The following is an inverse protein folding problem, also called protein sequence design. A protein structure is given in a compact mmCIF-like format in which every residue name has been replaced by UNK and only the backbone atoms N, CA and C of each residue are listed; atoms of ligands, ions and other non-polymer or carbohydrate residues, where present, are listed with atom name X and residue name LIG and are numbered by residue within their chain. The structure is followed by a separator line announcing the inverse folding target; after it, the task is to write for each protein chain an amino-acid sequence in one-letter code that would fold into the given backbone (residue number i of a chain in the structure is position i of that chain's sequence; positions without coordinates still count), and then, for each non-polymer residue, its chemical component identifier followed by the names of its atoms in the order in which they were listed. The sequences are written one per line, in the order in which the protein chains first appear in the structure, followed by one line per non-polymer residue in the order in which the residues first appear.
data_IF_976557615717
#
_entry.id   IF_976557615717
#
_cell.length_a   1.000
_cell.length_b   1.000
_cell.length_c   1.000
_cell.angle_alpha   90.00
_cell.angle_beta   90.00
_cell.angle_gamma   90.00
#
_symmetry.space_group_name_H-M   'P 1'
#
loop_
_entity.id
_entity.type
_entity.pdbx_description
1 polymer ?
#
# COMPACT_ATOMS: atom_id res chain seq x y z
N UNK A 1 -31.23 -4.79 -20.84
CA UNK A 1 -29.60 -4.41 -20.95
C UNK A 1 -28.92 -5.31 -19.67
N UNK A 2 -28.98 -6.19 -19.35
CA UNK A 2 -27.82 -7.10 -18.18
C UNK A 2 -26.43 -6.21 -17.47
N UNK A 3 -26.87 -5.54 -16.67
CA UNK A 3 -25.68 -5.25 -16.26
C UNK A 3 -24.92 -6.32 -15.40
N UNK A 4 -23.78 -6.14 -16.44
CA UNK A 4 -22.80 -7.55 -16.24
C UNK A 4 -22.37 -6.80 -14.78
N UNK A 5 -21.84 -7.62 -13.87
CA UNK A 5 -21.47 -7.57 -12.39
C UNK A 5 -20.22 -6.43 -12.74
N UNK A 6 -19.70 -5.49 -12.28
CA UNK A 6 -18.34 -5.13 -12.26
C UNK A 6 -17.36 -6.06 -11.56
N UNK A 7 -16.81 -6.66 -12.58
CA UNK A 7 -14.98 -7.08 -11.88
C UNK A 7 -14.31 -6.76 -10.96
N UNK A 8 -14.19 -6.77 -9.11
CA UNK A 8 -12.93 -6.20 -8.85
C UNK A 8 -11.59 -6.82 -9.45
N UNK A 9 -11.19 -5.50 -9.56
CA UNK A 9 -9.25 -6.22 -10.22
C UNK A 9 -8.68 -7.05 -9.35
N UNK A 10 -9.41 -8.10 -8.38
CA UNK A 10 -8.53 -9.32 -7.78
C UNK A 10 -9.22 -10.55 -8.86
N UNK A 11 -10.43 -10.06 -9.14
CA UNK A 11 -11.31 -11.32 -10.43
C UNK A 11 -10.90 -11.14 -11.60
N UNK A 12 -10.28 -9.67 -12.07
CA UNK A 12 -9.70 -9.87 -13.61
C UNK A 12 -8.89 -10.91 -13.92
N UNK A 13 -8.99 -11.35 -14.98
CA UNK A 13 -8.22 -11.88 -15.60
C UNK A 13 -6.45 -10.94 -16.08
N UNK A 14 -5.72 -11.70 -16.46
CA UNK A 14 -4.66 -10.86 -16.86
C UNK A 14 -4.78 -9.88 -18.15
N UNK A 15 -5.55 -10.84 -19.12
CA UNK A 15 -6.20 -9.88 -20.56
C UNK A 15 -6.82 -8.98 -20.04
N UNK A 16 -7.87 -8.77 -19.12
CA UNK A 16 -8.19 -7.54 -18.50
C UNK A 16 -8.39 -6.47 -17.71
N UNK A 17 -7.03 -6.88 -17.38
CA UNK A 17 -5.88 -6.37 -16.23
C UNK A 17 -4.86 -5.06 -17.45
N UNK A 18 -4.72 -5.98 -18.26
CA UNK A 18 -4.02 -5.79 -19.29
C UNK A 18 -4.34 -4.42 -20.24
N UNK A 19 -6.14 -4.87 -20.43
CA UNK A 19 -6.87 -3.83 -21.22
C UNK A 19 -7.18 -2.46 -20.54
N UNK A 20 -7.70 -2.76 -19.24
CA UNK A 20 -7.87 -1.81 -17.94
C UNK A 20 -6.45 -0.58 -18.10
N UNK A 21 -5.39 -1.19 -17.82
CA UNK A 21 -3.69 -0.42 -17.47
C UNK A 21 -3.51 0.15 -19.33
N UNK A 22 -4.21 -0.97 -20.36
CA UNK A 22 -4.05 -0.07 -21.52
C UNK A 22 -4.43 1.75 -21.96
N UNK A 23 -5.60 1.16 -21.37
CA UNK A 23 -6.70 2.49 -21.57
C UNK A 23 -6.57 3.68 -20.88
N UNK A 24 -5.74 3.34 -19.42
CA UNK A 24 -4.77 4.34 -18.59
C UNK A 24 -3.94 4.84 -19.69
N UNK A 25 -3.31 4.49 -20.16
CA UNK A 25 -2.25 4.79 -20.75
C UNK A 25 -2.93 5.49 -21.97
N UNK A 26 -3.58 5.01 -22.89
CA UNK A 26 -4.65 5.82 -23.84
C UNK A 26 -5.17 7.59 -23.16
N UNK A 27 -5.49 7.37 -22.32
CA UNK A 27 -6.09 8.64 -21.30
C UNK A 27 -5.02 9.41 -21.20
N UNK A 28 -3.91 8.92 -20.49
CA UNK A 28 -2.68 9.81 -19.77
C UNK A 28 -2.44 10.25 -21.49
N UNK A 29 -1.92 9.82 -22.50
CA UNK A 29 -1.60 10.23 -23.75
C UNK A 29 -2.48 11.44 -24.24
N UNK A 30 -3.84 10.69 -24.02
CA UNK A 30 -5.17 11.83 -24.47
C UNK A 30 -5.24 13.77 -24.16
N UNK A 31 -5.00 13.23 -22.59
CA UNK A 31 -4.48 14.34 -21.21
C UNK A 31 -3.36 15.50 -21.90
N UNK A 32 -2.18 14.46 -22.38
CA UNK A 32 -0.80 15.18 -22.91
C UNK A 32 -1.45 15.90 -23.43
N UNK A 33 -2.10 15.57 -24.86
CA UNK A 33 -2.52 15.95 -26.21
C UNK A 33 -3.51 17.18 -26.00
N UNK A 34 -4.34 16.96 -24.92
CA UNK A 34 -5.15 17.96 -24.72
C UNK A 34 -4.61 19.01 -24.22
N UNK A 35 -3.52 19.33 -23.17
CA UNK A 35 -3.19 19.90 -22.51
C UNK A 35 -1.67 20.57 -23.08
N UNK A 36 -1.32 19.92 -24.12
CA UNK A 36 -0.13 20.47 -25.14
C UNK A 36 1.12 20.10 -24.71
N UNK A 37 1.22 19.24 -23.50
CA UNK A 37 2.52 18.91 -23.01
C UNK A 37 3.10 17.46 -23.56
N UNK A 38 2.74 16.57 -24.30
CA UNK A 38 3.00 15.58 -24.54
C UNK A 38 4.15 15.20 -25.32
N UNK A 39 5.90 14.96 -24.72
CA UNK A 39 6.87 14.95 -24.74
C UNK A 39 7.13 14.57 -26.38
N UNK A 40 6.54 13.48 -27.19
CA UNK A 40 6.41 13.30 -28.51
C UNK A 40 6.13 14.12 -29.67
N UNK A 41 5.73 15.44 -29.24
CA UNK A 41 5.25 17.08 -30.12
C UNK A 41 6.35 17.67 -30.14
N UNK A 42 7.48 17.27 -29.31
CA UNK A 42 8.49 18.41 -29.52
C UNK A 42 10.18 17.20 -30.01
N UNK A 43 10.92 17.85 -30.33
CA UNK A 43 12.33 17.75 -31.03
C UNK A 43 12.98 17.08 -29.61
N UNK A 44 13.37 16.38 -29.43
CA UNK A 44 14.17 15.77 -28.67
C UNK A 44 16.03 15.31 -29.15
N UNK A 45 16.88 16.28 -28.43
CA UNK A 45 18.27 15.81 -28.85
C UNK A 45 19.18 14.96 -27.83
N UNK A 46 18.54 14.34 -26.89
CA UNK A 46 18.53 13.64 -25.80
C UNK A 46 18.05 12.86 -25.12
N UNK A 47 17.90 12.09 -24.86
CA UNK A 47 16.69 11.47 -23.62
C UNK A 47 17.26 11.54 -22.13
N UNK A 48 16.09 12.45 -21.56
CA UNK A 48 16.33 11.72 -19.76
C UNK A 48 15.90 10.95 -19.60
N UNK A 49 16.05 9.63 -19.34
CA UNK A 49 15.39 8.20 -19.05
C UNK A 49 14.82 8.32 -17.81
N UNK A 50 13.49 8.08 -17.92
CA UNK A 50 12.89 7.89 -16.19
C UNK A 50 13.58 7.19 -15.78
N UNK A 51 13.95 6.41 -14.43
CA UNK A 51 14.35 5.55 -13.46
C UNK A 51 13.97 6.01 -12.33
N UNK A 52 13.99 4.70 -11.81
CA UNK A 52 13.36 4.53 -10.08
C UNK A 52 14.85 5.55 -8.87
N UNK A 53 14.73 5.44 -8.37
CA UNK A 53 15.98 6.74 -7.38
C UNK A 53 16.29 6.02 -6.30
N UNK A 54 15.77 5.02 -6.40
CA UNK A 54 15.96 3.99 -4.56
C UNK A 54 17.33 2.92 -5.33
N UNK A 55 17.05 2.25 -6.77
CA UNK A 55 17.72 1.24 -7.27
C UNK A 55 18.72 1.58 -8.89
N UNK A 56 18.11 3.19 -8.99
CA UNK A 56 18.60 3.59 -10.46
C UNK A 56 18.70 2.58 -11.61
N UNK A 57 17.44 1.79 -11.84
CA UNK A 57 17.29 0.88 -12.53
C UNK A 57 15.79 1.36 -13.95
N UNK A 58 16.49 1.85 -14.66
CA UNK A 58 15.52 3.01 -15.77
C UNK A 58 14.25 1.90 -16.08
N UNK A 59 13.25 2.70 -16.78
CA UNK A 59 11.77 2.45 -16.70
C UNK A 59 12.02 2.25 -18.44
N UNK A 60 11.22 1.34 -18.98
CA UNK A 60 11.18 1.41 -20.21
C UNK A 60 9.93 1.20 -21.34
N UNK A 61 9.68 1.56 -22.21
CA UNK A 61 8.27 0.36 -23.03
C UNK A 61 7.19 1.61 -22.62
N UNK A 62 5.82 1.25 -22.32
CA UNK A 62 4.86 2.24 -21.91
C UNK A 62 5.12 3.37 -20.33
N UNK A 63 5.58 1.99 -19.47
CA UNK A 63 5.90 2.81 -18.45
C UNK A 63 6.77 3.97 -18.51
N UNK A 64 7.70 3.98 -19.43
CA UNK A 64 8.73 4.95 -19.57
C UNK A 64 7.89 6.04 -19.85
N UNK A 65 6.84 5.84 -21.71
CA UNK A 65 6.04 6.68 -21.68
C UNK A 65 5.18 7.79 -20.79
N UNK A 66 4.47 7.09 -19.57
CA UNK A 66 3.73 7.56 -18.66
C UNK A 66 4.16 8.47 -17.96
N UNK A 67 5.85 7.93 -17.65
CA UNK A 67 6.69 8.96 -17.00
C UNK A 67 7.24 10.01 -17.55
N UNK A 68 7.48 10.37 -19.01
CA UNK A 68 7.44 11.28 -19.41
C UNK A 68 6.56 12.25 -19.31
N UNK A 69 5.21 11.66 -19.95
CA UNK A 69 3.83 12.08 -19.84
C UNK A 69 3.74 12.91 -18.30
N UNK A 70 4.13 12.19 -17.29
CA UNK A 70 3.84 13.31 -16.10
C UNK A 70 4.98 14.00 -15.31
N UNK A 71 6.26 13.58 -16.22
CA UNK A 71 7.40 14.91 -16.06
C UNK A 71 6.78 16.55 -16.84
N UNK A 72 6.28 16.61 -18.04
CA UNK A 72 5.95 17.45 -18.59
C UNK A 72 4.73 17.83 -17.71
N UNK A 73 3.67 16.85 -17.66
CA UNK A 73 2.44 17.53 -16.37
C UNK A 73 2.64 18.09 -15.52
N UNK A 74 3.68 17.72 -14.45
CA UNK A 74 4.20 18.43 -13.51
C UNK A 74 5.34 19.24 -13.46
N UNK A 75 5.64 20.05 -14.85
CA UNK A 75 6.98 20.38 -15.14
C UNK A 75 8.11 19.86 -13.80
N UNK A 76 8.67 18.83 -13.73
CA UNK A 76 8.96 18.49 -12.90
C UNK A 76 10.64 18.82 -13.53
N UNK A 77 11.35 18.64 -12.43
CA UNK A 77 12.99 18.90 -13.17
C UNK A 77 13.64 17.74 -13.71
N UNK A 78 13.53 16.59 -12.39
CA UNK A 78 14.25 15.46 -12.54
C UNK A 78 13.13 14.62 -13.05
N UNK A 79 14.32 13.12 -14.10
CA UNK A 79 12.80 12.41 -14.49
C UNK A 79 12.88 11.13 -13.90
N UNK A 80 13.34 11.16 -12.17
CA UNK A 80 13.31 10.20 -11.21
C UNK A 80 12.05 10.06 -10.68
N UNK A 81 11.94 8.67 -10.09
CA UNK A 81 10.43 8.53 -9.50
C UNK A 81 10.72 7.47 -8.39
N UNK A 82 9.64 7.76 -7.26
CA UNK A 82 9.78 6.73 -6.10
C UNK A 82 8.34 6.07 -6.13
N UNK A 83 7.90 5.54 -5.53
CA UNK A 83 6.82 4.74 -4.70
C UNK A 83 6.74 5.32 -3.32
N UNK A 84 5.72 5.88 -2.63
CA UNK A 84 5.66 6.30 -0.98
C UNK A 84 6.94 5.22 0.03
N UNK A 85 6.22 3.99 -0.65
CA UNK A 85 6.99 2.99 0.12
C UNK A 85 8.53 3.15 0.20
N UNK A 86 9.00 3.35 -1.11
CA UNK A 86 10.20 3.62 -1.42
C UNK A 86 10.78 5.07 -0.98
N UNK A 87 10.58 6.36 -0.69
CA UNK A 87 10.27 7.09 -0.60
C UNK A 87 10.86 7.03 1.10
N UNK A 88 9.73 6.02 1.94
CA UNK A 88 9.72 5.64 3.39
C UNK A 88 11.30 5.23 3.68
N UNK A 89 11.87 4.08 2.68
CA UNK A 89 12.85 3.62 2.86
C UNK A 89 14.11 4.56 2.48
N UNK A 90 13.85 5.66 1.93
CA UNK A 90 14.81 6.98 1.84
C UNK A 90 14.76 7.78 3.15
N UNK A 91 13.96 7.42 3.75
CA UNK A 91 13.61 8.25 5.29
C UNK A 91 13.49 9.74 4.82
N UNK A 92 12.29 9.81 3.55
CA UNK A 92 11.00 10.79 3.77
C UNK A 92 10.62 10.78 4.92
N UNK A 93 9.62 12.24 5.45
CA UNK A 93 9.42 12.49 6.50
C UNK A 93 7.47 11.74 6.32
N UNK A 94 7.51 10.89 7.70
CA UNK A 94 5.97 10.24 7.01
C UNK A 94 4.89 10.98 7.10
N UNK A 95 4.82 12.48 7.56
CA UNK A 95 3.46 13.54 7.30
C UNK A 95 3.98 13.61 6.23
N UNK A 96 4.64 14.05 5.66
CA UNK A 96 5.25 14.57 4.37
C UNK A 96 4.69 13.17 3.11
N UNK A 97 4.86 12.62 3.40
CA UNK A 97 4.57 11.08 2.61
C UNK A 97 2.96 11.34 2.77
N UNK A 98 2.21 11.26 4.05
CA UNK A 98 0.71 11.09 4.23
C UNK A 98 0.23 12.66 3.45
N UNK A 99 0.96 13.48 3.21
CA UNK A 99 0.77 14.93 2.81
C UNK A 99 0.11 14.86 1.10
N UNK A 100 1.51 14.17 0.30
CA UNK A 100 1.75 13.68 -0.87
C UNK A 100 0.53 12.75 -1.36
N UNK A 101 0.20 11.43 -0.50
CA UNK A 101 -0.92 10.45 -0.73
C UNK A 101 -2.08 11.50 -0.88
N UNK A 102 -2.31 12.34 0.05
CA UNK A 102 -3.88 13.13 -0.11
C UNK A 102 -3.82 13.87 -1.03
N UNK A 103 -3.01 14.19 -1.14
CA UNK A 103 -3.01 15.62 -2.43
C UNK A 103 -3.12 14.70 -3.80
N UNK A 104 -4.30 14.59 -4.26
CA UNK A 104 -4.95 14.60 -5.78
C UNK A 104 -4.64 15.33 -6.76
N UNK A 105 -3.66 16.80 -6.68
CA UNK A 105 -3.25 17.26 -7.09
C UNK A 105 -1.99 17.48 -8.15
N UNK A 106 -1.22 16.40 -7.28
CA UNK A 106 0.14 16.06 -7.85
C UNK A 106 0.26 15.22 -8.89
N UNK A 107 1.35 15.51 -9.89
CA UNK A 107 0.96 14.60 -11.29
C UNK A 107 1.77 12.87 -10.79
N UNK A 108 1.09 12.49 -10.87
CA UNK A 108 1.44 10.89 -10.55
C UNK A 108 1.39 9.73 -11.34
N UNK A 109 2.37 8.90 -11.88
CA UNK A 109 2.03 8.10 -12.88
C UNK A 109 1.68 6.42 -11.53
N UNK A 110 0.93 6.33 -12.91
CA UNK A 110 0.75 4.56 -12.65
C UNK A 110 1.38 4.14 -13.42
N UNK A 111 2.82 2.81 -12.74
CA UNK A 111 2.86 2.35 -13.56
C UNK A 111 2.51 0.31 -13.83
N UNK A 112 2.67 -0.57 -14.83
CA UNK A 112 2.46 -1.95 -14.53
C UNK A 112 3.77 -2.89 -14.66
N UNK A 113 3.74 -3.64 -13.83
CA UNK A 113 4.15 -5.01 -14.16
C UNK A 113 3.63 -6.71 -13.75
N UNK A 114 4.40 -7.78 -14.69
CA UNK A 114 3.76 -8.86 -14.21
C UNK A 114 4.25 -9.43 -13.33
N UNK A 115 3.50 -9.87 -12.41
CA UNK A 115 3.92 -10.76 -11.00
C UNK A 115 3.82 -12.19 -11.18
N UNK A 116 4.83 -12.79 -11.63
CA UNK A 116 4.47 -14.21 -11.72
C UNK A 116 5.09 -15.21 -10.55
N UNK A 117 5.68 -14.67 -9.69
CA UNK A 117 6.00 -15.49 -8.62
C UNK A 117 5.96 -14.37 -7.10
N UNK A 118 5.52 -15.46 -6.45
CA UNK A 118 6.24 -14.61 -4.94
C UNK A 118 7.11 -15.42 -4.00
N UNK A 119 7.56 -14.37 -3.06
CA UNK A 119 8.91 -14.62 -1.74
C UNK A 119 7.62 -14.87 -0.83
N UNK A 120 7.76 -16.34 -0.15
CA UNK A 120 7.04 -17.04 0.92
C UNK A 120 7.49 -17.52 1.80
N UNK A 121 7.36 -17.25 2.94
CA UNK A 121 8.78 -17.44 4.47
C UNK A 121 8.31 -18.65 4.00
N UNK A 122 9.61 -19.61 4.58
CA UNK A 122 10.22 -20.81 4.98
C UNK A 122 10.03 -20.61 6.26
N UNK A 123 8.93 -21.63 6.57
CA UNK A 123 8.70 -22.35 8.12
C UNK A 123 9.71 -23.83 8.12
N UNK A 124 10.04 -23.57 9.86
CA UNK A 124 10.55 -24.58 10.78
C UNK A 124 9.50 -25.48 10.80
N UNK A 125 9.92 -26.98 10.16
CA UNK A 125 9.42 -28.33 10.29
C UNK A 125 10.29 -29.14 11.31
N UNK A 126 9.18 -29.86 12.35
CA UNK A 126 9.40 -31.22 12.93
C UNK A 126 9.92 -32.36 12.49
N UNK A 127 9.93 -33.29 12.99
CA UNK A 127 10.59 -34.49 12.14
C UNK A 127 9.47 -34.99 11.41
N UNK A 128 8.27 -34.72 11.19
CA UNK A 128 6.97 -35.57 10.81
C UNK A 128 6.99 -34.32 9.66
N UNK A 129 7.55 -33.72 9.32
CA UNK A 129 7.16 -32.23 8.13
C UNK A 129 6.11 -31.37 8.80
N UNK A 130 5.61 -31.48 9.58
CA UNK A 130 4.54 -30.29 10.17
C UNK A 130 5.54 -29.23 10.91
N UNK A 131 5.04 -27.97 10.02
CA UNK A 131 5.08 -26.61 10.59
C UNK A 131 5.10 -26.31 12.64
N UNK A 132 6.34 -26.01 12.91
CA UNK A 132 6.66 -26.08 14.43
C UNK A 132 5.78 -24.86 14.67
N UNK A 133 4.96 -24.53 15.96
CA UNK A 133 4.60 -23.57 16.49
C UNK A 133 5.24 -22.82 17.21
N UNK A 134 4.80 -20.91 17.05
CA UNK A 134 5.72 -20.14 17.54
C UNK A 134 5.20 -19.91 19.06
N UNK A 135 5.52 -20.50 19.87
CA UNK A 135 4.92 -20.59 21.13
C UNK A 135 4.96 -19.04 22.32
N UNK A 136 4.02 -19.21 23.55
CA UNK A 136 4.33 -17.85 24.01
C UNK A 136 5.77 -18.39 25.03
N UNK A 137 5.44 -17.03 25.96
CA UNK A 137 6.57 -17.54 27.32
C UNK A 137 5.47 -18.84 27.92
N UNK A 138 4.41 -18.90 27.72
CA UNK A 138 3.46 -19.92 28.68
C UNK A 138 3.42 -21.07 28.17
N UNK A 139 4.06 -21.65 26.90
CA UNK A 139 4.34 -22.48 25.94
C UNK A 139 2.99 -22.71 25.27
N UNK A 140 2.25 -21.55 24.93
CA UNK A 140 0.57 -22.06 24.45
C UNK A 140 1.49 -21.18 23.09
N UNK A 141 0.62 -21.80 21.64
CA UNK A 141 0.70 -21.50 20.40
C UNK A 141 0.34 -20.08 20.33
N UNK A 142 0.97 -19.38 20.05
CA UNK A 142 0.83 -17.95 19.36
C UNK A 142 0.10 -17.84 18.25
N UNK A 143 -1.24 -16.98 18.49
CA UNK A 143 -2.26 -16.82 17.74
C UNK A 143 -1.47 -15.03 16.94
N UNK A 144 -1.58 -15.16 15.73
CA UNK A 144 -1.86 -14.01 14.95
C UNK A 144 -2.58 -13.01 15.63
N UNK A 145 -2.33 -12.17 16.25
CA UNK A 145 -3.22 -11.28 17.33
C UNK A 145 -4.18 -10.61 16.86
N UNK A 146 -4.68 -10.47 15.47
CA UNK A 146 -5.70 -10.17 14.49
C UNK A 146 -6.38 -10.83 13.39
N UNK A 147 -5.84 -12.04 13.15
CA UNK A 147 -6.49 -12.85 12.32
C UNK A 147 -7.02 -14.40 13.05
N UNK A 148 -6.44 -14.34 14.55
CA UNK A 148 -6.85 -15.46 15.58
C UNK A 148 -5.89 -16.58 14.62
N UNK A 149 -5.07 -16.45 13.79
CA UNK A 149 -4.52 -18.14 12.83
C UNK A 149 -3.45 -18.08 13.68
N UNK A 150 -3.17 -19.57 13.94
CA UNK A 150 -2.09 -19.90 14.26
C UNK A 150 -1.01 -19.32 13.81
N UNK A 151 0.45 -18.92 14.85
CA UNK A 151 1.68 -18.34 14.20
C UNK A 151 2.45 -19.80 14.27
N UNK A 152 3.76 -19.66 13.32
CA UNK A 152 4.71 -20.74 13.32
C UNK A 152 5.78 -20.03 13.21
N UNK A 153 7.03 -20.91 13.37
CA UNK A 153 8.49 -20.81 13.36
C UNK A 153 8.82 -20.33 11.85
N UNK A 154 9.89 -19.39 11.74
CA UNK A 154 10.12 -19.04 10.34
C UNK A 154 11.83 -19.88 10.29
N UNK A 155 11.86 -20.31 9.44
CA UNK A 155 13.91 -20.36 9.14
C UNK A 155 14.29 -18.98 8.90
N UNK A 156 15.60 -18.76 9.70
CA UNK A 156 16.57 -17.84 9.56
C UNK A 156 17.50 -17.98 8.27
N UNK A 157 18.06 -17.37 8.11
CA UNK A 157 19.69 -17.41 7.61
C UNK A 157 20.26 -16.02 7.57
N UNK A 158 21.82 -15.94 7.02
CA UNK A 158 22.45 -15.35 7.17
C UNK A 158 21.97 -14.08 5.89
N UNK A 159 22.03 -12.82 6.22
CA UNK A 159 22.65 -12.06 4.72
C UNK A 159 23.94 -12.36 4.42
N UNK A 160 23.77 -12.32 3.01
CA UNK A 160 25.14 -12.16 2.28
C UNK A 160 24.72 -10.85 1.22
N UNK A 161 26.88 -10.93 1.01
CA UNK A 161 26.53 -9.19 0.33
C UNK A 161 26.70 -9.96 -1.49
N UNK A 162 26.93 -8.73 -2.35
CA UNK A 162 26.78 -8.89 -3.37
C UNK A 162 28.00 -10.28 -3.96
N UNK A 163 28.97 -10.27 -3.12
CA UNK A 163 29.97 -11.27 -3.33
C UNK A 163 30.07 -12.64 -2.79
N UNK A 164 28.66 -12.75 -2.28
CA UNK A 164 28.51 -14.18 -1.76
C UNK A 164 29.03 -14.19 -0.08
N UNK A 165 29.90 -12.65 0.18
CA UNK A 165 30.14 -12.61 1.91
C UNK A 165 29.15 -12.55 2.45
N UNK A 166 29.51 -12.70 4.32
CA UNK A 166 28.79 -12.95 4.75
C UNK A 166 28.79 -11.18 5.10
N UNK A 167 27.48 -10.48 5.34
CA UNK A 167 27.16 -9.08 6.10
C UNK A 167 27.20 -8.96 7.50
N UNK A 168 28.85 -8.19 7.95
CA UNK A 168 28.37 -8.52 9.12
C UNK A 168 28.12 -6.70 9.81
N UNK A 169 27.43 -7.18 11.33
CA UNK A 169 27.48 -6.01 12.06
C UNK A 169 28.91 -5.59 12.90
N UNK A 170 28.87 -4.69 12.64
CA UNK A 170 30.44 -3.98 12.64
C UNK A 170 30.15 -3.69 14.21
N UNK A 171 29.79 -3.88 15.17
CA UNK A 171 29.29 -3.39 16.42
C UNK A 171 29.11 -4.33 16.90
N UNK A 172 28.40 -5.21 16.49
CA UNK A 172 28.13 -6.70 17.64
C UNK A 172 29.46 -8.05 17.04
N UNK A 173 29.99 -7.82 16.10
CA UNK A 173 30.75 -8.78 15.21
C UNK A 173 30.05 -10.20 14.69
N UNK A 174 28.44 -9.77 15.08
CA UNK A 174 27.88 -10.97 14.11
C UNK A 174 26.89 -10.67 12.95
N UNK A 175 26.59 -11.75 12.16
CA UNK A 175 26.03 -11.75 10.79
C UNK A 175 24.50 -11.09 11.00
N UNK A 176 24.10 -10.00 10.10
CA UNK A 176 22.93 -9.52 9.44
C UNK A 176 21.53 -11.20 9.23
N UNK A 177 21.15 -11.14 10.05
CA UNK A 177 19.86 -12.34 9.70
C UNK A 177 18.77 -11.95 9.06
N UNK A 178 18.66 -12.79 8.28
CA UNK A 178 16.90 -12.38 7.48
C UNK A 178 16.36 -13.43 7.45
N UNK A 179 14.95 -13.47 7.24
CA UNK A 179 13.94 -14.08 7.28
C UNK A 179 14.12 -15.20 6.55
N UNK A 180 14.47 -16.17 5.84
CA UNK A 180 14.85 -17.27 4.76
C UNK A 180 12.99 -17.29 3.71
N UNK A 181 13.35 -17.15 2.70
CA UNK A 181 11.97 -16.97 1.80
C UNK A 181 12.13 -17.92 0.72
N UNK A 182 11.27 -18.80 0.23
CA UNK A 182 10.84 -19.32 -1.26
C UNK A 182 10.52 -18.64 -2.51
N UNK A 183 10.97 -19.16 -3.34
CA UNK A 183 10.36 -18.39 -4.73
C UNK A 183 9.51 -19.45 -4.94
N UNK A 184 8.16 -18.90 -5.03
CA UNK A 184 6.92 -20.02 -5.62
C UNK A 184 6.74 -19.78 -6.63
N UNK A 185 5.98 -19.99 -8.19
CA UNK A 185 5.24 -19.28 -8.97
C UNK A 185 4.25 -19.31 -8.93
N UNK A 186 3.82 -18.10 -9.24
CA UNK A 186 1.94 -17.97 -9.54
C UNK A 186 1.53 -17.84 -10.87
N UNK A 187 0.11 -17.94 -11.01
CA UNK A 187 -0.21 -17.92 -11.90
C UNK A 187 0.20 -16.16 -12.54
N UNK A 188 0.90 -16.01 -13.72
CA UNK A 188 0.82 -14.56 -14.10
C UNK A 188 -0.46 -13.34 -13.54
N UNK A 189 0.01 -12.43 -13.31
CA UNK A 189 -1.01 -11.37 -13.00
C UNK A 189 -0.38 -9.98 -13.15
N UNK A 190 -1.39 -9.12 -13.24
CA UNK A 190 -0.53 -7.02 -13.82
C UNK A 190 -1.09 -6.93 -12.25
N UNK A 191 0.18 -6.17 -11.73
CA UNK A 191 0.12 -5.62 -10.81
C UNK A 191 0.84 -4.29 -11.26
N UNK A 192 -0.03 -2.86 -10.16
CA UNK A 192 0.45 -1.45 -10.38
C UNK A 192 0.74 -0.69 -9.30
N UNK A 193 1.51 0.13 -9.62
CA UNK A 193 2.21 1.27 -8.79
C UNK A 193 1.91 2.07 -9.00
N UNK A 194 1.33 3.12 -7.59
CA UNK A 194 1.52 4.75 -8.50
C UNK A 194 3.37 5.06 -7.86
N UNK A 195 3.46 5.99 -8.69
CA UNK A 195 5.00 6.66 -8.57
C UNK A 195 4.91 8.51 -8.51
N UNK A 196 5.66 8.48 -8.28
CA UNK A 196 5.85 10.12 -7.62
C UNK A 196 7.03 10.91 -8.06
N UNK A 197 7.06 12.01 -8.56
CA UNK A 197 8.71 12.27 -8.96
C UNK A 197 9.09 12.70 -7.92
N UNK A 198 10.99 12.74 -7.50
CA UNK A 198 11.73 12.77 -6.64
C UNK A 198 11.31 14.32 -5.83
N UNK A 199 10.77 15.25 -7.26
CA UNK A 199 10.89 16.62 -6.94
C UNK A 199 9.62 17.41 -5.84
N UNK A 200 8.61 16.22 -5.90
CA UNK A 200 7.56 16.21 -5.01
C UNK A 200 7.97 16.53 -3.13
N UNK A 201 9.25 15.42 -3.10
CA UNK A 201 9.54 15.23 -1.74
C UNK A 201 10.33 16.36 -1.01
N UNK A 202 10.14 17.32 -0.31
CA UNK A 202 10.75 18.08 0.25
C UNK A 202 11.62 17.43 1.35
N UNK A 203 11.93 16.54 2.34
CA UNK A 203 12.27 15.84 3.25
C UNK A 203 13.41 15.01 2.86
N UNK A 204 13.40 14.67 1.38
CA UNK A 204 14.26 13.18 0.80
C UNK A 204 15.63 13.88 0.50
N UNK A 205 16.71 13.67 1.24
CA UNK A 205 17.83 13.35 1.23
C UNK A 205 18.47 12.97 -0.12
N UNK A 206 18.83 14.10 -1.54
CA UNK A 206 18.84 13.21 -2.92
C UNK A 206 20.28 12.55 -2.53
N UNK A 207 20.99 12.43 -1.39
CA UNK A 207 22.80 11.83 -1.72
C UNK A 207 21.92 10.40 -1.81
N UNK A 208 21.33 9.99 -1.08
CA UNK A 208 20.75 8.19 -0.85
C UNK A 208 19.95 7.97 -2.09
N UNK A 209 19.60 8.49 -3.00
CA UNK A 209 19.43 7.95 -4.20
C UNK A 209 20.76 7.19 -4.78
N UNK A 210 20.22 6.06 -5.73
CA UNK A 210 21.37 5.58 -6.36
C UNK A 210 21.14 6.12 -8.10
N UNK A 211 22.23 6.83 -8.61
CA UNK A 211 22.35 7.50 -9.90
C UNK A 211 21.58 6.15 -11.20
N UNK A 212 21.01 6.46 -12.44
CA UNK A 212 21.05 5.67 -13.53
C UNK A 212 22.24 4.39 -13.69
N UNK A 213 21.74 3.23 -13.55
CA UNK A 213 22.76 2.45 -14.01
C UNK A 213 21.69 1.98 -15.43
N UNK A 214 22.96 2.78 -16.21
CA UNK A 214 23.42 2.21 -18.07
C UNK A 214 23.09 1.40 -18.42
N UNK A 215 23.51 0.47 -17.44
CA UNK A 215 23.65 -1.45 -17.94
C UNK A 215 22.74 -1.67 -17.82
N UNK A 216 21.25 -1.32 -17.44
CA UNK A 216 19.72 -1.88 -17.75
C UNK A 216 19.28 -1.21 -18.37
N UNK A 217 19.78 -0.36 -19.23
CA UNK A 217 19.05 0.14 -20.32
C UNK A 217 19.17 -0.52 -21.42
N UNK A 218 17.78 -1.24 -21.48
CA UNK A 218 17.83 -2.35 -22.59
C UNK A 218 16.74 -2.23 -23.40
N UNK A 219 16.63 -2.14 -24.57
CA UNK A 219 15.74 -1.76 -25.94
C UNK A 219 14.37 -2.71 -25.45
N UNK A 220 13.32 -2.18 -25.18
CA UNK A 220 11.74 -2.69 -24.50
C UNK A 220 11.22 -3.06 -26.19
N UNK A 221 10.84 -4.50 -26.24
CA UNK A 221 9.69 -4.99 -27.22
C UNK A 221 8.71 -4.09 -27.38
N UNK A 222 8.23 -3.53 -28.67
CA UNK A 222 7.41 -2.32 -28.64
C UNK A 222 6.07 -2.88 -29.83
N UNK A 223 6.53 -3.99 -30.49
CA UNK A 223 5.29 -4.86 -30.91
C UNK A 223 6.10 -6.42 -30.95
N UNK A 224 5.07 -7.56 -31.49
CA UNK A 224 4.71 -8.51 -31.26
C UNK A 224 5.88 -9.04 -32.75
N UNK A 225 6.54 -10.56 -31.86
CA UNK A 225 7.19 -10.89 -32.89
C UNK A 225 5.99 -12.13 -33.14
N UNK A 226 6.41 -13.36 -33.84
CA UNK A 226 5.37 -14.57 -34.50
C UNK A 226 5.46 -14.94 -32.52
N UNK A 227 6.79 -15.00 -32.04
CA UNK A 227 7.04 -15.72 -30.90
C UNK A 227 7.40 -15.13 -29.60
N UNK A 228 6.11 -14.50 -29.45
CA UNK A 228 6.30 -13.31 -28.07
C UNK A 228 4.76 -13.99 -26.51
N UNK A 229 5.42 -14.08 -26.39
CA UNK A 229 4.39 -15.01 -25.31
C UNK A 229 3.39 -14.15 -24.14
N UNK A 230 2.51 -13.64 -25.24
CA UNK A 230 1.53 -12.50 -24.64
C UNK A 230 0.64 -13.27 -22.96
N UNK A 231 0.99 -14.53 -22.56
CA UNK A 231 0.51 -15.04 -21.31
C UNK A 231 1.40 -14.93 -20.16
N UNK A 232 2.71 -14.00 -20.33
CA UNK A 232 3.90 -13.91 -19.51
C UNK A 232 3.97 -11.92 -19.51
N UNK A 233 4.02 -11.66 -21.19
CA UNK A 233 4.31 -10.96 -21.25
C UNK A 233 3.83 -8.97 -20.45
N UNK A 234 4.90 -8.05 -20.38
CA UNK A 234 4.34 -6.69 -20.05
C UNK A 234 3.61 -6.24 -21.15
N UNK A 235 2.54 -5.13 -20.48
CA UNK A 235 1.59 -4.67 -22.00
C UNK A 235 3.16 -4.05 -22.78
N UNK A 236 2.81 -4.10 -24.24
CA UNK A 236 3.36 -3.37 -25.18
C UNK A 236 2.85 -2.08 -25.88
N UNK A 237 3.94 -1.07 -26.72
CA UNK A 237 3.28 -0.12 -27.56
C UNK A 237 1.85 -0.70 -28.32
N UNK A 238 2.33 -1.98 -29.54
CA UNK A 238 1.72 -2.34 -30.10
C UNK A 238 0.25 -2.80 -29.59
N UNK A 239 -0.06 -3.04 -28.59
CA UNK A 239 -1.24 -3.57 -28.07
C UNK A 239 -2.36 -2.24 -27.64
N UNK A 240 -1.88 -0.99 -27.71
CA UNK A 240 -2.65 0.34 -27.60
C UNK A 240 -2.74 1.06 -28.77
N UNK A 241 -1.84 0.15 -30.11
CA UNK A 241 -1.29 1.32 -31.12
C UNK A 241 -3.02 1.56 -31.48
N UNK A 242 -3.85 0.27 -32.14
CA UNK A 242 -4.92 0.71 -32.62
C UNK A 242 -6.01 0.94 -31.66
N UNK A 243 -6.40 1.80 -30.29
CA UNK A 243 -7.06 2.82 -29.66
C UNK A 243 -7.09 3.99 -30.24
N UNK A 244 -5.36 4.36 -30.16
CA UNK A 244 -5.05 5.82 -30.50
C UNK A 244 -5.30 6.66 -32.32
N UNK A 245 -5.31 7.41 -32.37
CA UNK A 245 -5.49 8.26 -33.44
C UNK A 245 -3.87 7.71 -34.62
N UNK A 246 -4.44 7.63 -35.72
CA UNK A 246 -3.09 7.31 -36.34
C UNK A 246 -1.80 8.09 -36.29
N UNK A 247 -2.08 9.17 -36.25
CA UNK A 247 -1.24 10.68 -36.23
C UNK A 247 -0.68 10.52 -35.04
N UNK A 248 -1.17 10.08 -33.75
CA UNK A 248 -0.75 10.34 -32.50
C UNK A 248 0.04 8.47 -32.20
N UNK A 249 -0.50 8.09 -32.82
CA UNK A 249 0.52 6.54 -32.72
C UNK A 249 1.51 6.31 -33.88
N UNK A 250 1.75 6.77 -34.63
CA UNK A 250 2.82 7.38 -35.28
C UNK A 250 4.19 7.95 -34.40
N UNK A 251 3.53 9.17 -33.44
CA UNK A 251 4.68 10.20 -33.25
C UNK A 251 5.15 9.14 -32.55
N UNK A 252 4.01 8.74 -31.16
CA UNK A 252 4.53 7.78 -30.16
C UNK A 252 5.54 6.95 -30.49
N UNK A 253 5.20 5.92 -31.66
CA UNK A 253 6.14 4.85 -32.16
C UNK A 253 7.45 5.64 -32.80
N UNK A 254 7.35 6.43 -33.66
CA UNK A 254 8.68 7.42 -33.26
C UNK A 254 9.54 7.59 -32.61
N UNK A 255 8.82 8.63 -31.21
CA UNK A 255 9.73 9.12 -29.93
C UNK A 255 9.71 7.09 -29.24
N UNK A 256 9.21 6.23 -28.99
CA UNK A 256 9.86 5.56 -28.57
C UNK A 256 10.70 4.42 -28.87
N UNK A 257 10.59 4.20 -30.74
CA UNK A 257 12.10 3.70 -30.74
C UNK A 257 12.96 4.71 -30.85
N UNK A 258 13.23 6.57 -31.00
CA UNK A 258 14.34 6.88 -30.85
C UNK A 258 14.69 6.51 -29.35
N UNK A 259 14.09 6.80 -28.27
CA UNK A 259 14.27 6.43 -27.08
C UNK A 259 14.74 5.20 -26.43
N UNK A 260 14.68 3.76 -26.99
CA UNK A 260 15.36 2.81 -27.31
C UNK A 260 16.35 2.75 -27.99
N UNK A 261 16.77 3.63 -28.58
CA UNK A 261 17.83 3.27 -29.45
C UNK A 261 18.63 4.75 -29.08
N UNK A 262 18.51 5.12 -28.10
CA UNK A 262 19.35 6.82 -27.48
C UNK A 262 19.90 7.64 -28.56
N UNK A 263 18.73 7.89 -29.59
CA UNK A 263 18.95 9.05 -30.80
C UNK A 263 18.14 10.37 -31.03
N UNK A 264 18.51 10.86 -31.08
CA UNK A 264 17.52 11.83 -31.28
C UNK A 264 16.44 12.06 -32.09
N UNK A 265 15.09 12.36 -31.92
CA UNK A 265 13.78 12.23 -31.97
C UNK A 265 13.44 13.81 -32.57
N UNK A 266 12.85 13.47 -34.16
CA UNK A 266 11.78 14.68 -34.28
C UNK A 266 10.56 14.10 -34.56
N UNK A 267 9.60 15.04 -34.58
CA UNK A 267 7.91 14.76 -34.86
C UNK A 267 7.65 14.25 -36.33
N UNK A 268 7.21 13.74 -36.73
CA UNK A 268 6.63 13.11 -38.01
C UNK A 268 5.97 14.58 -38.49
N UNK A 269 5.65 15.02 -39.53
CA UNK A 269 5.25 16.11 -40.54
C UNK A 269 4.19 17.21 -39.60
N UNK A 270 3.82 18.11 -39.05
CA UNK A 270 2.90 18.55 -39.02
C UNK A 270 1.96 18.66 -39.26
N UNK A 271 0.63 18.06 -38.55
CA UNK A 271 -0.60 17.71 -38.66
C UNK A 271 -0.83 19.02 -39.32
N UNK A 272 -2.32 19.15 -40.28
CA UNK A 272 -3.26 20.26 -40.86
C UNK A 272 -4.03 20.88 -39.91
N UNK A 273 -4.62 21.41 -39.96
CA UNK A 273 -5.62 22.42 -39.03
C UNK A 273 -6.61 21.22 -39.12
N UNK A 274 -7.28 20.92 -40.13
CA UNK A 274 -8.10 19.49 -40.04
C UNK A 274 -8.04 18.53 -39.72
N UNK A 275 -6.79 18.19 -39.63
CA UNK A 275 -6.09 16.81 -38.98
C UNK A 275 -5.98 16.83 -37.32
N UNK A 276 -5.59 17.96 -36.82
CA UNK A 276 -5.48 18.62 -35.63
C UNK A 276 -7.14 18.53 -34.79
N UNK A 277 -8.06 18.83 -35.52
CA UNK A 277 -9.36 18.90 -35.52
C UNK A 277 -9.77 17.65 -34.98
N UNK A 278 -9.42 16.48 -36.19
CA UNK A 278 -10.21 15.33 -36.04
C UNK A 278 -9.12 14.34 -34.77
N UNK A 279 -7.93 14.64 -34.61
CA UNK A 279 -7.15 14.05 -32.99
C UNK A 279 -8.19 14.75 -31.66
N UNK A 280 -8.24 15.94 -32.09
CA UNK A 280 -8.73 16.46 -31.18
C UNK A 280 -10.67 16.13 -30.77
N UNK A 281 -10.93 15.73 -31.53
CA UNK A 281 -12.33 15.33 -31.67
C UNK A 281 -12.22 13.54 -30.97
N UNK A 282 -11.01 12.84 -31.22
CA UNK A 282 -11.09 11.55 -31.01
C UNK A 282 -10.76 11.60 -29.17
N UNK A 283 -9.91 12.63 -28.96
CA UNK A 283 -9.52 13.03 -27.79
C UNK A 283 -10.45 13.12 -26.70
N UNK A 284 -11.38 13.58 -27.37
CA UNK A 284 -12.98 14.41 -26.19
C UNK A 284 -13.31 13.16 -26.35
N UNK A 285 -13.89 12.30 -27.52
CA UNK A 285 -14.32 11.10 -27.60
C UNK A 285 -13.82 10.02 -26.34
N UNK A 286 -12.39 9.93 -26.08
CA UNK A 286 -11.74 8.90 -25.33
C UNK A 286 -11.94 9.15 -23.78
N UNK A 287 -12.17 10.71 -24.04
CA UNK A 287 -12.40 11.29 -22.54
C UNK A 287 -13.14 10.68 -22.06
N UNK A 288 -14.34 10.77 -22.63
CA UNK A 288 -15.97 10.81 -22.70
C UNK A 288 -16.69 9.25 -21.92
N UNK A 289 -15.47 8.69 -22.67
CA UNK A 289 -15.44 6.74 -22.79
C UNK A 289 -15.03 6.89 -21.34
N UNK A 290 -13.39 7.39 -21.23
CA UNK A 290 -13.04 7.02 -19.49
C UNK A 290 -13.47 7.81 -18.46
N UNK A 291 -14.40 9.09 -18.40
CA UNK A 291 -14.68 9.80 -17.78
C UNK A 291 -15.71 8.68 -16.19
N UNK A 292 -16.55 7.84 -17.12
CA UNK A 292 -16.77 6.86 -15.71
C UNK A 292 -16.28 6.00 -15.55
N UNK A 293 -15.07 5.53 -15.47
CA UNK A 293 -14.25 4.18 -15.43
C UNK A 293 -13.08 4.76 -14.04
N UNK A 294 -12.76 6.67 -14.65
CA UNK A 294 -11.23 7.22 -13.78
C UNK A 294 -11.97 7.95 -12.72
N UNK A 295 -13.45 7.81 -12.29
CA UNK A 295 -14.11 8.51 -11.36
C UNK A 295 -14.36 7.46 -9.70
N UNK A 296 -14.16 6.28 -10.55
CA UNK A 296 -14.31 5.09 -9.44
C UNK A 296 -12.76 4.57 -9.38
N UNK A 297 -11.46 4.72 -10.14
CA UNK A 297 -10.33 4.27 -10.14
C UNK A 297 -9.67 5.00 -9.09
N UNK A 298 -9.70 5.95 -8.33
CA UNK A 298 -9.28 7.39 -7.68
C UNK A 298 -8.70 6.62 -6.33
N UNK A 299 -7.20 6.54 -6.80
CA UNK A 299 -6.31 5.31 -5.28
C UNK A 299 -6.89 4.19 -5.01
N UNK A 300 -7.63 3.22 -5.72
CA UNK A 300 -7.48 2.18 -5.09
C UNK A 300 -6.68 1.11 -4.61
N UNK A 301 -6.08 1.45 -5.67
CA UNK A 301 -4.48 0.30 -5.37
C UNK A 301 -3.74 0.36 -4.24
N UNK A 302 -4.08 2.02 -3.59
CA UNK A 302 -3.52 2.33 -2.15
C UNK A 302 -4.29 2.35 -0.76
N UNK A 303 -5.37 2.41 -1.43
CA UNK A 303 -6.46 2.72 -0.58
C UNK A 303 -6.36 1.67 0.46
N UNK A 304 -6.44 2.12 2.12
CA UNK A 304 -6.55 1.22 2.78
C UNK A 304 -7.66 0.37 2.98
N UNK A 305 -8.95 1.07 2.99
CA UNK A 305 -10.13 0.57 3.18
C UNK A 305 -11.03 0.84 1.76
N UNK A 306 -12.34 0.91 1.85
CA UNK A 306 -13.48 1.35 1.23
C UNK A 306 -14.39 1.43 2.59
N UNK A 307 -15.82 2.60 1.59
CA UNK A 307 -17.07 1.90 1.92
C UNK A 307 -17.97 1.18 1.60
N UNK A 308 -18.63 0.67 2.63
CA UNK A 308 -19.38 -0.31 1.95
C UNK A 308 -21.26 0.45 2.09
N UNK A 309 -21.91 -0.87 1.59
CA UNK A 309 -23.87 -0.46 1.57
C UNK A 309 -23.74 -0.72 2.56
N UNK A 310 -23.22 -1.34 3.58
CA UNK A 310 -23.90 -1.51 4.93
C UNK A 310 -23.92 0.24 6.01
N UNK A 311 -24.85 0.53 6.36
CA UNK A 311 -24.98 1.59 6.71
C UNK A 311 -25.97 1.95 7.99
N UNK A 312 -26.00 2.66 8.72
CA UNK A 312 -26.89 2.76 10.57
C UNK A 312 -26.71 4.31 9.77
N UNK A 313 -27.98 4.56 10.33
CA UNK A 313 -28.55 5.99 11.35
C UNK A 313 -28.29 6.58 12.70
N UNK A 314 -27.15 7.14 12.99
CA UNK A 314 -26.88 7.84 14.01
C UNK A 314 -27.06 9.66 14.39
N UNK A 315 -27.94 9.96 15.10
CA UNK A 315 -28.18 11.02 15.25
C UNK A 315 -28.14 11.67 14.41
N UNK A 316 -29.57 11.39 13.19
CA UNK A 316 -29.74 11.62 11.77
C UNK A 316 -28.07 11.97 11.32
N UNK A 317 -27.38 11.36 11.45
CA UNK A 317 -26.53 11.53 10.48
C UNK A 317 -26.20 9.69 9.87
N UNK A 318 -26.15 9.51 8.37
CA UNK A 318 -25.88 8.53 7.79
C UNK A 318 -24.49 8.16 7.42
N UNK A 319 -24.02 7.02 8.50
CA UNK A 319 -22.95 6.70 8.30
C UNK A 319 -22.54 5.30 7.86
N UNK A 320 -21.30 4.67 7.16
CA UNK A 320 -21.07 3.44 6.11
C UNK A 320 -19.90 2.69 7.06
N UNK A 321 -20.10 1.94 6.66
CA UNK A 321 -19.53 0.71 7.60
C UNK A 321 -18.22 0.65 6.59
N UNK A 322 -16.75 0.44 7.46
CA UNK A 322 -15.61 0.42 6.62
C UNK A 322 -15.15 -1.26 6.44
N UNK A 323 -14.67 -1.24 5.05
CA UNK A 323 -14.19 -2.64 4.93
C UNK A 323 -12.65 -2.45 3.67
N UNK A 324 -11.63 -3.41 4.63
CA UNK A 324 -10.36 -3.01 4.35
C UNK A 324 -9.79 -3.73 2.48
N UNK A 325 -9.15 -2.96 2.25
CA UNK A 325 -8.90 -3.29 1.06
C UNK A 325 -7.19 -4.07 0.94
N UNK A 326 -6.45 -4.18 1.98
CA UNK A 326 -5.27 -4.64 2.01
C UNK A 326 -4.54 -4.60 3.45
N UNK A 327 -4.39 -5.56 3.42
CA UNK A 327 -3.69 -5.92 4.66
C UNK A 327 -2.45 -4.51 5.04
N UNK A 328 -2.73 -4.58 6.53
CA UNK A 328 -2.29 -3.52 7.34
C UNK A 328 -2.07 -3.88 9.25
N UNK A 329 -1.15 -4.20 9.83
CA UNK A 329 -1.10 -4.35 11.45
C UNK A 329 -2.03 -5.65 11.63
N UNK A 330 -3.45 -5.28 12.00
CA UNK A 330 -4.52 -6.29 12.74
C UNK A 330 -4.95 -7.02 11.02
N UNK A 331 -5.33 -5.69 10.31
CA UNK A 331 -6.69 -5.71 9.73
C UNK A 331 -6.33 -6.28 8.15
N UNK A 332 -6.72 -7.39 8.00
CA UNK A 332 -6.74 -8.49 6.96
C UNK A 332 -7.81 -7.29 5.70
N UNK A 333 -7.18 -7.81 4.55
CA UNK A 333 -8.43 -7.20 2.83
C UNK A 333 -9.25 -7.98 3.58
N UNK A 334 -10.64 -7.28 2.96
CA UNK A 334 -12.05 -7.61 3.65
C UNK A 334 -12.77 -8.07 4.74
N UNK A 335 -11.41 -7.40 5.79
CA UNK A 335 -12.10 -7.20 7.51
C UNK A 335 -13.08 -5.89 7.63
N UNK A 336 -14.16 -6.27 8.08
CA UNK A 336 -14.87 -5.01 8.30
C UNK A 336 -14.89 -4.65 9.66
N UNK A 337 -15.04 -2.88 9.71
CA UNK A 337 -14.21 -2.67 10.84
C UNK A 337 -15.99 -1.44 11.18
N UNK A 338 -15.56 -0.59 12.00
CA UNK A 338 -16.48 0.40 12.27
C UNK A 338 -17.16 0.73 11.29
N UNK A 339 -18.03 2.67 11.73
CA UNK A 339 -18.64 3.20 10.44
C UNK A 339 -17.66 4.18 10.75
N UNK A 340 -18.03 5.33 9.59
CA UNK A 340 -17.77 6.36 9.53
C UNK A 340 -18.71 7.26 8.78
N UNK A 341 -18.78 8.76 9.00
CA UNK A 341 -19.72 9.24 8.04
C UNK A 341 -18.96 9.63 6.50
N UNK A 342 -17.80 9.82 6.23
CA UNK A 342 -17.15 10.05 4.96
C UNK A 342 -15.80 9.74 5.39
N UNK A 343 -15.10 8.89 4.26
CA UNK A 343 -13.73 8.41 3.88
C UNK A 343 -12.70 9.25 4.56
N UNK A 344 -12.85 10.80 5.09
CA UNK A 344 -11.85 11.94 5.24
C UNK A 344 -12.16 11.37 6.79
N UNK A 345 -12.68 10.50 7.74
CA UNK A 345 -12.77 10.23 9.36
C UNK A 345 -11.51 9.26 9.42
N UNK A 346 -10.99 8.36 8.47
CA UNK A 346 -10.03 6.96 8.63
C UNK A 346 -9.01 7.57 7.81
N UNK A 347 -7.49 7.92 8.62
CA UNK A 347 -6.33 8.27 7.64
C UNK A 347 -6.14 6.76 6.64
N UNK A 348 -6.11 6.46 5.46
CA UNK A 348 -5.50 5.53 4.65
C UNK A 348 -3.99 5.24 4.60
N UNK A 349 -3.19 6.29 5.41
CA UNK A 349 -2.04 5.88 6.22
C UNK A 349 -1.73 5.30 7.90
N UNK A 350 -0.92 4.98 8.04
CA UNK A 350 -0.30 4.36 9.18
C UNK A 350 -1.56 3.09 9.69
N UNK A 351 -1.66 2.87 10.67
CA UNK A 351 -2.38 1.44 11.38
C UNK A 351 -3.80 1.82 11.82
N UNK A 352 -4.08 2.78 11.96
CA UNK A 352 -5.45 3.67 12.24
C UNK A 352 -6.58 2.81 11.79
N UNK A 353 -7.41 2.18 12.76
CA UNK A 353 -8.53 1.22 12.41
C UNK A 353 -9.79 1.70 13.56
N UNK A 354 -10.98 1.59 12.84
CA UNK A 354 -12.38 1.90 13.51
C UNK A 354 -12.75 -0.01 13.57
N UNK A 355 -12.42 -0.59 15.25
CA UNK A 355 -13.33 -1.71 15.27
C UNK A 355 -14.64 -1.57 15.73
N UNK A 356 -15.21 -2.80 15.76
CA UNK A 356 -16.10 -3.34 16.03
C UNK A 356 -17.82 -2.92 15.53
N UNK A 357 -18.13 -1.73 16.34
CA UNK A 357 -19.04 -0.52 16.46
C UNK A 357 -18.92 0.63 16.85
N UNK A 358 -17.56 0.81 16.85
CA UNK A 358 -17.39 2.25 17.08
C UNK A 358 -17.43 3.35 15.80
N UNK A 359 -17.80 4.45 15.99
CA UNK A 359 -18.66 5.68 15.25
C UNK A 359 -17.04 6.78 15.16
N UNK A 360 -16.84 7.32 14.10
CA UNK A 360 -16.11 8.63 13.78
C UNK A 360 -17.01 9.41 12.61
N UNK A 361 -17.57 10.51 13.26
CA UNK A 361 -18.60 11.40 12.78
C UNK A 361 -18.15 13.16 12.43
N UNK A 362 -18.89 13.28 12.24
CA UNK A 362 -18.77 15.53 12.67
C UNK A 362 -17.81 15.91 11.90
N UNK A 363 -16.77 15.60 10.65
CA UNK A 363 -15.40 16.22 10.95
C UNK A 363 -14.16 14.98 12.00
N UNK A 364 -14.46 14.65 12.72
CA UNK A 364 -13.52 13.58 13.27
C UNK A 364 -12.44 12.91 12.43
N UNK A 365 -11.11 12.81 12.99
CA UNK A 365 -10.58 12.14 11.98
C UNK A 365 -9.59 11.16 12.74
N UNK A 366 -9.19 9.82 12.45
CA UNK A 366 -8.39 9.20 13.07
C UNK A 366 -7.50 8.65 12.04
N UNK A 367 -5.82 8.92 12.65
CA UNK A 367 -4.76 9.05 11.61
C UNK A 367 -3.52 8.22 12.98
N UNK A 368 -2.46 7.93 12.24
CA UNK A 368 -0.91 7.45 12.28
C UNK A 368 -1.40 5.56 12.89
N UNK A 369 -1.80 5.36 14.25
CA UNK A 369 -1.97 4.30 14.97
C UNK A 369 -3.31 4.15 15.73
N UNK A 370 -3.98 5.33 15.54
CA UNK A 370 -5.08 5.51 16.85
C UNK A 370 -6.14 4.58 16.46
N UNK A 371 -6.67 4.08 17.01
CA UNK A 371 -7.58 2.69 17.25
C UNK A 371 -8.54 2.99 18.06
N UNK A 372 -10.08 3.05 17.31
CA UNK A 372 -11.50 2.94 18.21
C UNK A 372 -12.02 1.58 18.27
N UNK A 373 -12.66 1.25 19.06
CA UNK A 373 -13.01 -0.25 19.47
C UNK A 373 -14.88 -0.26 20.29
N UNK A 374 -15.26 -1.50 20.05
CA UNK A 374 -16.45 -1.38 20.99
C UNK A 374 -17.73 -0.69 19.91
N UNK A 375 -17.81 0.48 21.09
CA UNK A 375 -19.13 1.70 20.68
C UNK A 375 -18.89 3.11 21.15
N UNK A 376 -17.45 3.15 20.99
CA UNK A 376 -16.76 4.24 20.75
C UNK A 376 -17.36 5.38 19.97
N UNK A 377 -17.62 6.11 20.34
CA UNK A 377 -17.79 7.52 19.35
C UNK A 377 -17.28 8.71 19.68
N UNK A 378 -16.64 8.89 18.30
CA UNK A 378 -15.63 10.70 17.86
C UNK A 378 -16.42 11.43 17.16
N UNK A 379 -16.01 12.53 17.42
CA UNK A 379 -16.98 13.76 16.77
C UNK A 379 -16.43 14.60 16.92
N UNK A 380 -17.52 15.88 16.43
CA UNK A 380 -16.85 17.33 16.38
C UNK A 380 -15.66 17.72 16.35
N UNK A 381 -14.98 17.64 14.69
CA UNK A 381 -13.73 17.66 14.56
C UNK A 381 -12.78 16.98 14.88
N UNK A 382 -12.97 16.54 16.00
CA UNK A 382 -12.06 16.17 16.66
C UNK A 382 -10.74 15.44 16.21
N UNK A 383 -9.51 15.28 16.36
CA UNK A 383 -8.10 15.23 16.00
C UNK A 383 -7.79 14.01 16.57
N UNK A 384 -7.43 12.59 16.37
CA UNK A 384 -6.59 11.59 17.07
C UNK A 384 -6.15 11.47 16.33
N UNK A 385 -4.14 11.04 16.79
CA UNK A 385 -3.43 10.39 16.25
C UNK A 385 -2.11 10.12 17.05
N UNK A 386 -1.27 9.24 16.89
CA UNK A 386 -0.34 8.96 17.53
C UNK A 386 -1.26 7.26 18.02
N UNK A 387 -0.40 6.46 18.90
CA UNK A 387 -0.58 5.73 19.72
C UNK A 387 -1.48 5.27 20.37
N UNK A 388 -3.00 5.71 20.14
CA UNK A 388 -4.10 6.39 21.45
C UNK A 388 -5.25 5.20 20.78
N UNK A 389 -5.41 4.39 21.76
CA UNK A 389 -6.88 3.35 21.96
C UNK A 389 -7.78 4.21 23.27
N UNK A 390 -8.94 3.90 21.84
CA UNK A 390 -10.54 4.50 22.38
C UNK A 390 -11.22 3.48 22.73
N UNK A 391 -11.68 3.22 23.99
CA UNK A 391 -12.34 1.64 24.32
C UNK A 391 -13.26 2.04 25.12
N UNK A 392 -14.31 1.01 25.47
CA UNK A 392 -15.42 0.79 26.83
C UNK A 392 -17.08 2.15 26.20
N UNK A 393 -16.55 2.45 24.57
CA UNK A 393 -18.20 2.72 24.76
C UNK A 393 -18.03 4.24 25.21
N UNK A 394 -17.15 5.04 24.98
CA UNK A 394 -16.69 6.44 25.16
C UNK A 394 -17.28 7.45 23.86
N UNK A 395 -17.81 8.56 24.72
CA UNK A 395 -17.89 9.44 23.55
C UNK A 395 -17.08 10.81 23.61
N UNK A 396 -16.12 11.04 22.27
CA UNK A 396 -14.76 11.70 22.04
C UNK A 396 -15.58 13.21 21.93
N UNK A 397 -15.31 14.54 22.05
CA UNK A 397 -15.44 15.79 21.32
C UNK A 397 -14.95 16.50 22.06
N UNK A 398 -13.76 16.91 21.39
CA UNK A 398 -12.49 17.60 22.09
C UNK A 398 -12.05 18.25 20.63
N UNK A 399 -12.42 19.56 20.77
CA UNK A 399 -11.51 20.40 19.66
C UNK A 399 -10.26 20.95 19.87
N UNK A 400 -9.30 20.21 20.59
CA UNK A 400 -7.97 19.99 20.60
C UNK A 400 -7.68 18.72 19.92
N UNK A 401 -6.54 18.55 19.67
CA UNK A 401 -5.84 17.02 18.97
C UNK A 401 -5.68 16.33 20.29
N UNK A 402 -5.82 15.08 20.36
CA UNK A 402 -5.24 13.87 21.15
C UNK A 402 -4.38 13.06 20.36
N UNK A 403 -2.72 13.30 20.81
CA UNK A 403 -1.40 13.00 20.19
C UNK A 403 -1.33 11.91 21.04
N UNK A 404 -1.33 11.25 22.35
CA UNK A 404 -1.32 10.28 23.21
C UNK A 404 -2.29 9.69 23.91
N UNK A 405 -2.33 8.50 24.70
CA UNK A 405 -3.52 7.90 25.73
C UNK A 405 -3.68 8.90 27.03
N UNK A 406 -2.42 9.59 27.37
CA UNK A 406 -2.51 10.14 28.68
C UNK A 406 -3.65 11.78 28.00
N UNK A 407 -3.15 12.27 26.94
CA UNK A 407 -4.12 13.36 27.09
C UNK A 407 -5.85 12.98 26.59
N UNK A 408 -6.20 11.77 25.96
CA UNK A 408 -7.14 10.94 25.44
C UNK A 408 -7.68 10.66 27.25
N UNK A 409 -6.92 10.20 28.42
CA UNK A 409 -7.42 9.36 29.60
C UNK A 409 -7.68 11.05 30.66
N UNK A 410 -7.07 12.03 30.65
CA UNK A 410 -7.50 13.61 30.69
C UNK A 410 -8.39 13.97 30.42
N UNK A 411 -8.71 13.67 29.54
CA UNK A 411 -9.91 14.30 28.95
C UNK A 411 -10.98 13.44 29.60
N UNK A 412 -11.07 12.13 28.78
CA UNK A 412 -12.24 11.45 29.80
C UNK A 412 -12.47 11.41 31.21
N UNK A 413 -11.21 11.84 32.15
CA UNK A 413 -11.42 12.59 33.33
C UNK A 413 -12.15 13.35 33.76
N UNK A 414 -12.37 14.37 32.70
CA UNK A 414 -12.60 16.08 32.62
C UNK A 414 -14.00 15.70 32.06
N UNK A 415 -14.61 14.75 31.57
CA UNK A 415 -15.77 15.13 30.82
C UNK A 415 -16.75 13.66 31.68
N UNK A 416 -16.20 13.17 33.19
CA UNK A 416 -16.81 12.24 33.95
C UNK A 416 -16.82 11.06 33.29
N UNK A 417 -16.39 10.47 31.86
CA UNK A 417 -16.49 9.52 31.53
C UNK A 417 -15.11 8.23 31.92
N UNK A 418 -15.51 6.83 32.36
CA UNK A 418 -14.06 5.89 32.20
C UNK A 418 -14.75 4.92 31.74
N UNK A 419 -13.13 4.58 30.55
CA UNK A 419 -13.43 3.23 29.82
C UNK A 419 -13.43 2.30 30.78
N UNK A 420 -14.62 1.38 29.98
CA UNK A 420 -15.03 0.43 31.23
C UNK A 420 -14.43 -0.99 30.81
N UNK A 421 -13.41 -0.92 31.58
CA UNK A 421 -12.77 -2.36 31.96
C UNK A 421 -13.89 -3.24 31.89
N UNK A 422 -14.33 -4.40 31.21
CA UNK A 422 -15.27 -5.24 31.18
C UNK A 422 -14.98 -6.06 31.97
N UNK A 423 -15.85 -6.43 32.84
CA UNK A 423 -15.57 -7.67 34.34
C UNK A 423 -15.06 -9.00 33.31
N UNK A 424 -14.78 -9.81 34.18
CA UNK A 424 -13.63 -10.61 33.87
C UNK A 424 -15.09 -11.79 33.92
N UNK A 425 -15.33 -12.34 33.53
CA UNK A 425 -16.95 -13.15 32.93
C UNK A 425 -16.67 -14.24 34.65
N UNK A 426 -17.77 -14.62 34.69
CA UNK A 426 -17.91 -15.23 36.08
C UNK A 426 -17.33 -16.73 36.04
N UNK A 427 -16.90 -17.26 34.71
CA UNK A 427 -16.55 -18.16 34.49
C UNK A 427 -14.99 -18.15 34.91
N UNK A 428 -13.71 -16.85 33.96
CA UNK A 428 -12.80 -16.60 34.24
C UNK A 428 -13.06 -16.07 35.82
N UNK A 429 -13.87 -15.18 36.74
CA UNK A 429 -13.49 -15.19 37.80
C UNK A 429 -13.29 -16.59 38.85
N UNK A 430 -14.31 -17.69 38.28
CA UNK A 430 -13.97 -19.17 39.08
C UNK A 430 -12.85 -19.62 38.81
N UNK A 431 -12.42 -19.48 37.52
CA UNK A 431 -10.94 -20.38 37.04
C UNK A 431 -10.07 -19.79 37.83
N UNK A 432 -9.99 -17.86 37.84
CA UNK A 432 -9.04 -17.77 38.85
C UNK A 432 -8.96 -17.57 39.97
N UNK A 433 -10.05 -17.72 41.12
CA UNK A 433 -10.07 -18.22 42.22
C UNK A 433 -9.94 -19.82 42.57
N UNK A 434 -9.88 -20.95 41.59
CA UNK A 434 -9.48 -22.30 41.19
C UNK A 434 -8.04 -22.22 40.91
N UNK A 435 -7.90 -21.44 40.03
CA UNK A 435 -6.16 -21.37 39.72
C UNK A 435 -5.17 -20.35 40.89
N UNK A 436 -5.61 -19.44 41.57
CA UNK A 436 -5.46 -19.19 42.93
C UNK A 436 -5.05 -19.65 44.18
N UNK A 437 -6.27 -20.45 44.74
CA UNK A 437 -6.36 -21.52 46.04
C UNK A 437 -5.24 -22.68 45.20
N UNK A 438 -5.30 -23.24 44.43
CA UNK A 438 -3.91 -24.15 43.72
C UNK A 438 -2.93 -23.65 43.40
N UNK A 439 -2.90 -22.40 43.13
CA UNK A 439 -1.63 -21.99 43.62
C UNK A 439 -0.89 -22.01 45.02
N UNK A 440 -1.78 -21.22 46.05
CA UNK A 440 -1.96 -21.05 47.79
C UNK A 440 -1.84 -22.46 48.24
N UNK A 441 -2.11 -23.43 47.95
CA UNK A 441 -2.02 -25.33 48.02
C UNK A 441 -0.78 -25.41 47.86
N UNK A 442 -0.07 -25.61 46.47
CA UNK A 442 1.18 -25.80 45.99
C UNK A 442 2.40 -24.56 46.85
N UNK A 443 2.12 -23.54 47.24
CA UNK A 443 3.09 -22.75 48.30
C UNK A 443 3.31 -23.30 49.53
N UNK A 444 2.33 -23.69 50.09
CA UNK A 444 2.24 -23.78 51.59
C UNK A 444 2.78 -25.26 51.71
N UNK A 445 2.90 -26.39 50.44
CA UNK A 445 2.79 -27.80 50.69
C UNK A 445 4.89 -27.39 50.62
N UNK A 446 5.23 -26.84 49.67
CA UNK A 446 6.68 -26.40 48.95
C UNK A 446 7.20 -25.93 50.04
N UNK A 447 6.65 -25.09 50.61
CA UNK A 447 7.04 -24.17 52.48
C UNK A 447 7.14 -25.44 53.86
N UNK A 448 5.91 -26.14 53.62
CA UNK A 448 6.11 -27.25 54.08
C UNK A 448 7.36 -28.12 54.50
N UNK A 449 7.76 -28.66 53.57
CA UNK A 449 8.74 -29.88 52.30
C UNK A 449 9.83 -28.79 53.34
N UNK A 450 10.05 -27.29 53.25
CA UNK A 450 11.48 -27.25 53.05
C UNK A 450 11.97 -27.26 54.85
N UNK A 451 11.05 -26.63 55.51
CA UNK A 451 11.17 -26.53 57.15
C UNK A 451 11.21 -27.96 57.55
N UNK A 452 10.79 -28.99 57.02
CA UNK A 452 11.10 -30.47 57.65
C UNK A 452 12.46 -31.39 57.45
N UNK A 453 13.18 -30.44 55.73
CA UNK A 453 14.43 -30.81 55.61
C UNK A 453 15.32 -30.24 56.37
N UNK A 454 14.98 -28.86 56.99
CA UNK A 454 15.55 -28.04 57.75
C UNK A 454 16.21 -27.98 59.04
N UNK A 455 15.44 -29.42 59.61
CA UNK A 455 14.96 -29.61 60.86
C UNK A 455 16.02 -30.91 60.84
N UNK A 456 15.81 -31.74 60.29
CA UNK A 456 16.68 -33.43 59.57
C UNK A 456 18.03 -33.03 59.16
N UNK A 457 18.36 -31.92 59.14
CA UNK A 457 20.10 -31.63 58.80
C UNK A 457 20.99 -30.99 59.74
N UNK A 458 20.66 -30.97 60.86
CA UNK A 458 21.40 -30.23 62.29
C UNK A 458 21.64 -31.49 63.09
#
# INVERSE_FOLDING_TARGET
MNEQEKKSWAEMSLEEKKDTFGNYIVYEVAMAMKGQYAPFLEKVETFNRAYNGLNGVPYNGLNSLVLDLKQKQGNYQSNVWLSLAEAKQLKVDEKEIDSIFQDNSIPKAKISFIKAFEYIPVYELDENGNKIPLLDKDGNQRLDKHTQEPLFRYVYEPQLDKDGNLKINLQTNQPYIQMKTEKVAIKPTLESKFLYNVDVFKTLDKNKMKPIKKEFLHKAILWNNKDFDHSKSHLIFGDIENKLHKATAEQIKGYLIAQNNDVAYEPPMKLNETQKQEVERIINEKLKENAPNIGQEKNQEDKKYKLTNESVEYKQTKLFRIEALRDFDDVKAGDKGGFVEDESNLSHNGNAWIYDSAIVLNGAKLSDNAKAYHKSVVGSETLIYGDVKITGGVEVYENKPIKNQKELNEYLKNVGQTEAQKPISPKIQSEVKAVTAKKAEVKKSQTKKMTKNSEMSM
#
